data_IF_447865310003
#
_entry.id   IF_447865310003
#
_cell.length_a   1.000
_cell.length_b   1.000
_cell.length_c   1.000
_cell.angle_alpha   90.00
_cell.angle_beta   90.00
_cell.angle_gamma   90.00
#
_symmetry.space_group_name_H-M   'P 1'
#
loop_
_entity.id
_entity.type
_entity.pdbx_description
1 polymer ?
#
# COMPACT_ATOMS: atom_id res chain seq x y z
N UNK A 1 11.26 -11.26 -10.52
CA UNK A 1 12.47 -10.59 -11.01
C UNK A 1 13.75 -10.08 -10.45
N UNK A 2 14.61 -9.84 -10.48
CA UNK A 2 15.91 -9.59 -10.33
C UNK A 2 16.38 -7.91 -9.71
N UNK A 3 16.13 -6.95 -10.70
CA UNK A 3 15.85 -5.46 -10.41
C UNK A 3 14.25 -5.25 -10.65
N UNK A 4 14.53 -3.86 -9.74
CA UNK A 4 13.53 -2.55 -10.74
C UNK A 4 14.26 -1.38 -10.68
N UNK A 5 14.02 -0.70 -11.99
CA UNK A 5 14.86 0.82 -12.78
C UNK A 5 13.69 1.72 -12.01
N UNK A 6 14.64 2.58 -11.66
CA UNK A 6 13.93 4.01 -11.08
C UNK A 6 14.84 4.99 -12.27
N UNK A 7 13.31 6.03 -13.05
CA UNK A 7 13.46 6.54 -14.12
C UNK A 7 13.15 7.74 -13.20
N UNK A 8 13.39 9.19 -14.07
CA UNK A 8 13.57 10.10 -13.99
C UNK A 8 13.84 11.30 -15.48
N UNK A 9 13.55 12.17 -15.72
CA UNK A 9 13.58 13.31 -17.03
C UNK A 9 15.39 13.06 -17.38
N UNK A 10 15.87 12.51 -16.84
CA UNK A 10 17.90 12.50 -16.46
C UNK A 10 17.68 10.96 -17.14
N UNK A 11 17.18 10.34 -17.38
CA UNK A 11 17.04 9.00 -17.64
C UNK A 11 17.13 8.00 -16.66
N UNK A 12 17.83 7.10 -16.73
CA UNK A 12 18.06 5.78 -15.04
C UNK A 12 18.79 6.42 -14.64
N UNK A 13 18.45 6.73 -12.86
CA UNK A 13 18.75 6.91 -12.15
C UNK A 13 19.73 6.02 -11.53
N UNK A 14 18.78 4.94 -11.20
CA UNK A 14 19.18 3.85 -10.26
C UNK A 14 18.81 2.44 -10.64
N UNK A 15 19.45 1.19 -10.96
CA UNK A 15 18.72 0.30 -10.90
C UNK A 15 19.00 -1.08 -9.26
N UNK A 16 17.80 -0.88 -8.61
CA UNK A 16 17.77 -1.63 -7.44
C UNK A 16 17.57 -2.87 -7.24
N UNK A 17 19.23 -3.81 -7.26
CA UNK A 17 19.08 -5.35 -7.02
C UNK A 17 18.08 -5.91 -6.15
N UNK A 18 17.35 -6.62 -6.54
CA UNK A 18 16.94 -7.74 -5.35
C UNK A 18 18.16 -8.91 -5.23
N UNK A 19 18.54 -8.67 -3.83
CA UNK A 19 19.21 -9.20 -3.19
C UNK A 19 19.85 -10.82 -3.44
N UNK A 20 20.81 -11.18 -4.51
CA UNK A 20 20.75 -11.94 -4.30
C UNK A 20 22.63 -13.05 -4.74
N UNK A 21 23.14 -12.04 -5.60
CA UNK A 21 24.36 -12.73 -6.31
C UNK A 21 25.83 -12.22 -5.16
N UNK A 22 25.60 -11.66 -4.05
CA UNK A 22 26.83 -11.01 -3.50
C UNK A 22 27.42 -11.35 -2.46
N UNK A 23 28.68 -11.33 -2.04
CA UNK A 23 28.64 -11.88 -0.55
C UNK A 23 27.79 -11.63 0.36
N UNK A 24 26.89 -12.21 1.06
CA UNK A 24 26.13 -11.99 2.50
C UNK A 24 26.65 -11.54 3.75
N UNK A 25 27.18 -10.09 3.78
CA UNK A 25 27.56 -8.96 4.69
C UNK A 25 26.59 -9.26 5.72
N UNK A 26 27.14 -9.08 7.05
CA UNK A 26 25.80 -9.13 8.47
C UNK A 26 25.43 -7.77 8.32
N UNK A 27 23.84 -7.49 8.32
CA UNK A 27 23.08 -6.39 8.81
C UNK A 27 23.66 -5.68 9.74
N UNK A 28 23.74 -4.77 9.89
CA UNK A 28 22.97 -3.48 8.88
C UNK A 28 24.51 -3.21 7.65
N UNK A 29 25.84 -4.07 7.99
CA UNK A 29 26.76 -3.48 6.69
C UNK A 29 26.12 -3.92 4.93
N UNK A 30 25.58 -5.14 4.80
CA UNK A 30 25.06 -5.83 3.88
C UNK A 30 24.34 -5.02 2.64
N UNK A 31 23.11 -4.10 3.72
CA UNK A 31 22.06 -3.48 2.81
C UNK A 31 23.11 -2.04 2.57
N UNK A 32 24.16 -1.82 3.52
CA UNK A 32 24.36 -0.27 3.42
C UNK A 32 25.82 -0.58 2.28
N UNK A 33 26.34 -1.55 2.38
CA UNK A 33 27.61 -1.75 0.94
C UNK A 33 26.24 -1.87 -0.39
N UNK A 34 25.47 -2.47 -0.47
CA UNK A 34 24.00 -2.69 -1.57
C UNK A 34 23.89 -1.60 -1.94
N UNK A 35 23.59 -0.67 -1.41
CA UNK A 35 22.85 1.14 -0.99
C UNK A 35 23.65 1.70 -1.96
N UNK A 36 24.99 1.52 -1.45
CA UNK A 36 26.08 2.25 -1.99
C UNK A 36 26.80 2.47 -3.42
N UNK A 37 26.70 0.66 -3.82
CA UNK A 37 26.91 0.31 -4.89
C UNK A 37 26.14 0.50 -5.98
N UNK A 38 24.87 0.56 -5.76
CA UNK A 38 23.41 0.80 -6.63
C UNK A 38 23.60 1.91 -7.43
N UNK A 39 23.67 3.05 -6.61
CA UNK A 39 23.18 4.30 -7.21
C UNK A 39 24.38 5.08 -7.88
N UNK A 40 24.77 4.70 -8.62
CA UNK A 40 26.12 5.26 -9.36
C UNK A 40 25.86 6.66 -9.76
N UNK A 41 24.94 7.18 -10.06
CA UNK A 41 24.86 8.53 -10.23
C UNK A 41 24.74 9.97 -8.91
N UNK A 42 24.85 9.18 -7.89
CA UNK A 42 24.51 9.77 -6.67
C UNK A 42 26.15 9.85 -5.81
N UNK A 43 26.73 10.63 -5.85
CA UNK A 43 28.13 11.50 -5.35
C UNK A 43 28.04 10.29 -4.17
N UNK A 44 29.43 10.00 -3.41
CA UNK A 44 29.36 8.99 -2.52
C UNK A 44 29.29 9.39 -1.21
N UNK A 45 29.58 10.81 -0.86
CA UNK A 45 29.61 12.34 -0.02
C UNK A 45 27.86 11.93 0.44
N UNK A 46 26.72 11.93 -0.86
CA UNK A 46 25.34 11.92 -0.70
C UNK A 46 25.24 10.52 0.08
N UNK A 47 25.67 9.41 -0.59
CA UNK A 47 25.29 8.35 -0.36
C UNK A 47 25.80 8.19 1.46
N UNK A 48 26.53 8.41 1.80
CA UNK A 48 27.16 8.07 3.33
C UNK A 48 26.22 9.05 3.61
N UNK A 49 25.86 10.14 3.64
CA UNK A 49 25.14 11.20 4.37
C UNK A 49 23.27 10.53 4.52
N UNK A 50 23.04 9.44 4.53
CA UNK A 50 22.19 8.14 4.80
C UNK A 50 22.11 7.48 6.03
N UNK A 51 23.86 7.41 6.73
CA UNK A 51 23.84 6.75 7.82
C UNK A 51 23.27 7.25 8.84
N UNK A 52 22.68 8.68 8.87
CA UNK A 52 21.97 9.01 10.29
C UNK A 52 20.94 8.35 10.37
N UNK A 53 20.06 7.93 9.59
CA UNK A 53 18.94 7.18 9.56
C UNK A 53 19.04 5.95 10.15
N UNK A 54 20.34 4.91 9.63
CA UNK A 54 20.43 3.93 10.73
C UNK A 54 20.32 3.91 12.32
N UNK A 55 20.51 5.25 12.88
CA UNK A 55 21.00 5.62 14.32
C UNK A 55 19.68 5.49 14.75
N UNK A 56 18.44 6.56 14.02
CA UNK A 56 17.70 6.86 14.03
C UNK A 56 16.38 5.63 13.91
N UNK A 57 16.51 4.64 13.29
CA UNK A 57 16.09 3.00 13.28
C UNK A 57 16.11 2.62 14.51
N UNK A 58 17.35 2.52 14.61
CA UNK A 58 17.62 1.94 16.02
C UNK A 58 17.40 2.54 17.33
N UNK A 59 16.91 3.51 17.36
CA UNK A 59 16.65 4.19 18.39
C UNK A 59 14.82 4.44 18.38
N UNK A 60 14.07 4.36 17.28
CA UNK A 60 12.48 4.11 17.16
C UNK A 60 12.15 3.35 18.00
N UNK A 61 12.41 2.17 18.24
CA UNK A 61 12.10 1.10 18.97
C UNK A 61 12.31 0.90 20.45
N UNK A 62 12.91 1.88 21.00
CA UNK A 62 13.30 1.80 22.62
C UNK A 62 12.09 2.14 23.58
N UNK A 63 10.94 2.68 23.06
CA UNK A 63 9.71 2.68 23.77
C UNK A 63 8.71 3.47 22.78
N UNK A 64 7.06 3.51 23.50
CA UNK A 64 6.42 4.06 22.62
C UNK A 64 6.36 5.51 23.15
N UNK A 65 7.06 6.25 24.33
CA UNK A 65 7.12 7.55 23.65
C UNK A 65 8.08 7.98 22.85
N UNK A 66 9.45 7.40 22.93
CA UNK A 66 10.23 7.65 21.49
C UNK A 66 9.46 7.88 20.41
N UNK A 67 8.87 6.46 19.80
CA UNK A 67 7.87 6.20 18.55
C UNK A 67 7.08 7.62 18.56
N UNK A 68 6.29 7.85 19.67
CA UNK A 68 5.56 9.31 19.47
C UNK A 68 5.65 10.55 19.01
N UNK A 69 6.94 10.72 19.74
CA UNK A 69 7.91 11.78 19.65
C UNK A 69 8.16 11.26 17.92
N UNK A 70 8.72 10.87 17.43
CA UNK A 70 9.13 10.36 15.62
C UNK A 70 7.83 10.71 14.90
N UNK A 71 6.45 9.46 15.74
CA UNK A 71 5.42 10.52 14.67
C UNK A 71 5.15 11.58 14.83
N UNK A 72 5.38 12.68 15.58
CA UNK A 72 4.84 13.91 15.78
C UNK A 72 5.63 14.97 14.51
N UNK A 73 6.52 13.95 14.17
CA UNK A 73 7.89 15.19 12.90
C UNK A 73 7.26 14.72 12.04
N UNK A 74 7.42 14.86 10.41
CA UNK A 74 7.41 14.91 9.05
C UNK A 74 8.57 14.22 8.96
N UNK A 75 8.78 13.36 7.99
CA UNK A 75 10.05 12.60 7.69
C UNK A 75 11.20 13.34 7.25
N UNK A 76 10.58 14.79 6.15
CA UNK A 76 11.48 15.44 6.04
C UNK A 76 12.24 16.22 6.63
N UNK A 77 11.36 16.86 7.67
CA UNK A 77 12.37 17.70 8.76
C UNK A 77 13.22 16.45 9.29
N UNK A 78 12.56 15.05 9.93
CA UNK A 78 13.86 14.31 10.28
C UNK A 78 15.07 13.87 9.64
N UNK A 79 15.13 14.03 7.94
CA UNK A 79 15.93 13.58 7.46
C UNK A 79 17.01 15.06 7.19
N UNK A 80 16.79 16.18 7.35
CA UNK A 80 17.04 17.42 7.39
C UNK A 80 18.02 17.46 8.63
N UNK A 81 17.77 16.96 9.60
CA UNK A 81 18.17 17.00 11.10
C UNK A 81 19.13 16.02 11.01
N UNK A 82 19.08 14.88 10.47
CA UNK A 82 19.83 13.91 10.31
C UNK A 82 20.72 14.14 9.43
N UNK A 83 20.99 15.97 8.73
CA UNK A 83 21.57 15.92 7.78
C UNK A 83 21.76 15.05 6.71
N UNK A 84 21.51 14.57 6.22
CA UNK A 84 20.61 13.44 4.74
C UNK A 84 20.69 14.66 3.55
N UNK A 85 21.87 14.35 2.65
CA UNK A 85 21.87 15.60 1.69
C UNK A 85 20.65 15.97 0.61
N UNK A 86 19.99 16.74 0.77
CA UNK A 86 18.91 17.25 -0.69
C UNK A 86 18.95 16.33 -1.77
N UNK A 87 19.74 16.25 -2.32
CA UNK A 87 20.20 15.51 -3.36
C UNK A 87 19.89 13.91 -2.98
N UNK A 88 20.37 12.85 -1.95
CA UNK A 88 19.75 11.99 -1.27
C UNK A 88 18.30 12.29 -1.10
N UNK A 89 17.78 13.01 -0.77
CA UNK A 89 16.39 12.87 -0.38
C UNK A 89 15.73 13.35 -1.45
N UNK A 90 16.04 13.99 -2.64
CA UNK A 90 15.05 14.49 -3.73
C UNK A 90 15.13 13.05 -4.96
N UNK A 91 16.26 12.09 -4.61
CA UNK A 91 16.98 11.37 -6.51
C UNK A 91 16.39 10.13 -5.60
N UNK A 92 16.18 10.02 -4.15
CA UNK A 92 16.16 8.49 -3.86
C UNK A 92 14.88 7.98 -3.20
N UNK A 93 14.78 9.00 -1.62
CA UNK A 93 14.20 8.75 -0.56
C UNK A 93 13.03 9.35 -0.70
N UNK A 94 12.25 10.11 -2.02
CA UNK A 94 11.31 10.98 -2.19
C UNK A 94 10.50 9.88 -3.33
N UNK A 95 11.66 9.43 -3.99
CA UNK A 95 10.87 8.36 -5.15
C UNK A 95 10.29 7.22 -4.65
N UNK A 96 11.51 6.74 -3.23
CA UNK A 96 10.42 5.47 -2.13
C UNK A 96 9.87 6.01 -1.67
N UNK A 97 9.90 7.00 -1.15
CA UNK A 97 8.28 7.33 -0.36
C UNK A 97 6.63 7.24 -1.17
N UNK A 98 6.98 7.88 -2.20
CA UNK A 98 6.06 7.93 -3.24
C UNK A 98 5.34 6.55 -3.30
N UNK A 99 6.57 5.43 -3.44
CA UNK A 99 5.82 4.47 -4.09
C UNK A 99 4.96 3.41 -2.97
N UNK A 100 6.01 3.55 -1.92
CA UNK A 100 6.16 2.39 -0.91
C UNK A 100 4.91 3.48 0.19
N UNK A 101 4.62 4.64 0.37
CA UNK A 101 4.02 4.83 1.37
C UNK A 101 3.11 5.96 0.44
N UNK A 102 2.92 6.04 -0.26
CA UNK A 102 1.98 7.20 -1.45
C UNK A 102 1.85 8.42 -1.01
N UNK A 103 3.51 9.11 -0.42
CA UNK A 103 3.00 10.78 -0.17
C UNK A 103 4.46 10.96 0.07
N UNK A 104 4.77 12.31 -0.56
CA UNK A 104 6.20 12.80 -0.46
C UNK A 104 6.63 13.09 0.95
N UNK A 105 7.61 13.40 1.58
CA UNK A 105 8.29 12.90 3.14
C UNK A 105 7.53 13.66 3.60
N UNK A 106 7.34 15.21 3.39
CA UNK A 106 7.00 16.12 3.79
C UNK A 106 5.61 16.00 4.51
N UNK A 107 4.72 15.27 3.92
CA UNK A 107 3.59 14.80 4.12
C UNK A 107 3.76 13.38 5.34
N UNK A 108 4.45 13.02 5.18
CA UNK A 108 4.56 11.36 6.32
C UNK A 108 5.12 11.64 7.61
N UNK A 109 4.84 10.77 8.40
CA UNK A 109 5.05 10.53 9.65
C UNK A 109 6.43 9.98 9.58
N UNK A 110 7.50 10.42 10.72
CA UNK A 110 8.76 10.10 10.46
C UNK A 110 9.07 8.79 11.08
N UNK A 111 8.40 7.99 11.80
CA UNK A 111 8.11 7.04 12.93
C UNK A 111 7.56 5.79 11.52
N UNK A 112 6.65 5.80 10.82
CA UNK A 112 6.00 5.24 9.98
C UNK A 112 7.42 5.35 8.75
N UNK A 113 7.96 6.26 8.36
CA UNK A 113 8.99 6.00 7.52
C UNK A 113 9.89 5.26 7.51
N UNK A 114 10.72 5.48 9.26
CA UNK A 114 11.47 4.60 9.77
C UNK A 114 11.42 3.36 9.54
N UNK A 115 9.85 2.87 9.73
CA UNK A 115 9.70 1.50 10.26
C UNK A 115 9.48 1.08 8.35
N UNK A 116 9.01 1.57 7.45
CA UNK A 116 9.31 1.41 6.23
C UNK A 116 10.64 0.94 5.94
N UNK A 117 11.33 2.13 5.66
CA UNK A 117 12.59 1.85 5.46
C UNK A 117 13.31 1.07 6.47
N UNK A 118 13.05 0.58 8.01
CA UNK A 118 13.67 -0.55 8.67
C UNK A 118 13.47 -1.77 7.79
N UNK A 119 12.20 -2.04 7.73
CA UNK A 119 11.68 -3.39 6.95
C UNK A 119 12.32 -4.15 5.68
N UNK A 120 12.10 -2.91 4.59
CA UNK A 120 12.82 -3.19 3.71
C UNK A 120 14.50 -3.02 3.78
N UNK A 121 15.12 -2.64 4.63
CA UNK A 121 16.72 -3.11 4.53
C UNK A 121 17.47 -3.63 5.90
N UNK A 122 16.72 -3.87 7.23
CA UNK A 122 17.10 -4.79 8.50
C UNK A 122 16.33 -5.80 8.56
N UNK A 123 14.57 -5.99 8.31
CA UNK A 123 14.41 -6.79 8.41
C UNK A 123 14.11 -8.50 7.45
N UNK A 124 15.09 -8.15 6.16
CA UNK A 124 15.15 -8.72 5.36
C UNK A 124 16.46 -8.99 5.16
N UNK A 125 17.13 -10.05 6.02
CA UNK A 125 18.52 -10.37 5.78
C UNK A 125 19.09 -11.36 5.69
N UNK A 126 18.49 -12.13 4.97
CA UNK A 126 18.91 -13.23 4.33
C UNK A 126 18.46 -13.60 2.71
N UNK A 127 17.09 -12.84 2.60
CA UNK A 127 16.77 -12.73 1.46
C UNK A 127 15.39 -12.05 1.25
N UNK A 128 15.80 -10.54 0.05
CA UNK A 128 15.00 -9.88 -0.37
C UNK A 128 14.61 -10.65 -1.72
N UNK A 129 14.11 -11.62 -1.77
CA UNK A 129 13.36 -12.03 -2.75
C UNK A 129 12.20 -11.96 -3.18
N UNK A 130 11.83 -10.85 -4.82
CA UNK A 130 11.11 -10.72 -4.75
C UNK A 130 10.35 -11.57 -5.68
N UNK A 131 9.07 -12.34 -5.26
CA UNK A 131 8.63 -13.74 -6.20
C UNK A 131 7.03 -12.67 -7.11
N UNK A 132 7.24 -12.73 -8.42
CA UNK A 132 6.07 -12.19 -8.85
C UNK A 132 4.86 -13.56 -8.96
N UNK A 133 3.30 -13.29 -8.85
CA UNK A 133 2.08 -14.48 -9.18
C UNK A 133 2.62 -14.55 -10.81
N UNK A 134 3.05 -15.74 -11.23
CA UNK A 134 3.39 -15.75 -12.42
C UNK A 134 1.69 -16.31 -13.35
N UNK A 135 1.13 -17.34 -12.71
CA UNK A 135 0.00 -17.87 -13.29
C UNK A 135 -1.36 -17.23 -13.81
N UNK A 136 -1.60 -16.58 -12.58
CA UNK A 136 -3.20 -15.88 -12.42
C UNK A 136 -2.53 -14.54 -11.21
N UNK A 137 -4.00 -13.82 -11.15
CA UNK A 137 -3.99 -12.74 -10.52
C UNK A 137 -3.95 -13.31 -8.91
N UNK A 138 -3.69 -12.49 -7.79
CA UNK A 138 -3.04 -12.61 -6.50
C UNK A 138 -5.36 -13.24 -5.95
N UNK A 139 -5.94 -12.57 -6.33
CA UNK A 139 -7.50 -12.89 -6.36
C UNK A 139 -7.67 -14.48 -6.28
N UNK A 140 -7.36 -14.51 -7.68
CA UNK A 140 -7.96 -16.30 -8.47
C UNK A 140 -6.44 -17.09 -7.49
N UNK A 141 -5.27 -16.88 -7.32
CA UNK A 141 -4.38 -17.75 -6.36
C UNK A 141 -4.67 -17.83 -5.19
N UNK A 142 -5.50 -16.69 -4.46
CA UNK A 142 -4.82 -16.70 -3.14
C UNK A 142 -6.47 -16.60 -2.80
N UNK A 143 -7.26 -14.99 -2.77
CA UNK A 143 -8.37 -15.07 -2.26
C UNK A 143 -9.93 -15.97 -2.63
N UNK A 144 -9.73 -16.13 -3.24
CA UNK A 144 -10.80 -16.78 -4.47
C UNK A 144 -10.90 -18.25 -3.51
N UNK A 145 -9.70 -19.35 -3.43
CA UNK A 145 -9.52 -20.38 -3.03
C UNK A 145 -9.73 -20.34 -1.71
N UNK A 146 -9.19 -19.11 -0.66
CA UNK A 146 -9.28 -19.27 0.32
C UNK A 146 -11.25 -18.88 0.77
N UNK A 147 -11.37 -18.19 -0.04
CA UNK A 147 -12.93 -17.77 0.31
C UNK A 147 -14.10 -18.90 0.09
N UNK A 148 -13.54 -19.85 -0.58
CA UNK A 148 -14.54 -21.41 -1.10
C UNK A 148 -14.47 -21.84 -0.25
N UNK A 149 -13.34 -22.22 0.40
CA UNK A 149 -12.90 -23.37 1.39
C UNK A 149 -13.85 -22.90 2.39
N UNK A 150 -14.23 -21.71 3.06
CA UNK A 150 -14.25 -20.82 4.35
C UNK A 150 -16.03 -21.02 3.72
N UNK A 151 -16.34 -20.68 2.67
CA UNK A 151 -18.02 -20.87 2.34
C UNK A 151 -18.39 -22.30 2.49
N UNK A 152 -17.45 -23.16 2.10
CA UNK A 152 -17.77 -24.63 1.94
C UNK A 152 -17.74 -25.51 3.61
N UNK A 153 -17.06 -24.93 4.09
CA UNK A 153 -16.49 -25.39 5.33
C UNK A 153 -16.98 -25.30 6.12
N UNK A 154 -16.77 -23.78 6.17
CA UNK A 154 -17.23 -22.72 7.67
C UNK A 154 -18.42 -22.08 7.39
N UNK A 155 -19.32 -22.17 6.66
CA UNK A 155 -20.68 -21.22 6.71
C UNK A 155 -20.46 -19.78 6.46
N UNK A 156 -19.14 -19.30 5.69
CA UNK A 156 -18.93 -17.79 4.87
C UNK A 156 -19.80 -17.60 4.18
N UNK A 157 -20.38 -16.75 4.62
CA UNK A 157 -21.43 -15.84 3.49
C UNK A 157 -20.83 -14.43 2.78
N UNK A 158 -20.34 -14.57 1.58
CA UNK A 158 -19.83 -13.53 0.74
C UNK A 158 -20.99 -12.20 0.32
N UNK A 159 -21.58 -11.15 0.66
CA UNK A 159 -22.07 -10.73 0.16
C UNK A 159 -21.46 -9.05 -0.66
N UNK A 160 -21.14 -9.96 -1.40
CA UNK A 160 -20.84 -8.57 -2.68
C UNK A 160 -21.74 -7.74 -3.00
N UNK A 161 -21.12 -6.28 -3.98
CA UNK A 161 -21.92 -5.71 -3.56
C UNK A 161 -22.83 -4.74 -2.77
N UNK A 162 -22.19 -5.17 -1.84
CA UNK A 162 -23.33 -4.47 -0.52
C UNK A 162 -22.03 -3.62 0.61
N UNK A 163 -22.99 -2.56 0.24
CA UNK A 163 -21.95 -1.66 1.49
C UNK A 163 -22.66 -1.64 3.29
N UNK A 164 -22.24 -1.57 4.14
CA UNK A 164 -22.88 -1.40 5.21
C UNK A 164 -22.87 -0.03 5.48
N UNK A 165 -23.86 0.41 5.93
CA UNK A 165 -24.27 1.82 6.13
C UNK A 165 -24.37 2.46 7.60
N UNK A 166 -24.77 1.39 8.44
CA UNK A 166 -24.69 1.99 9.90
C UNK A 166 -24.29 0.59 10.98
N UNK A 167 -24.17 0.70 11.90
CA UNK A 167 -23.85 -0.13 13.02
C UNK A 167 -25.06 0.00 13.90
N UNK A 168 -25.74 -0.28 14.54
CA UNK A 168 -26.61 -0.68 15.39
C UNK A 168 -25.91 -0.75 17.06
N UNK A 169 -25.77 -0.38 17.79
CA UNK A 169 -25.35 -0.78 19.07
C UNK A 169 -26.11 -0.09 20.50
N UNK A 170 -26.86 -1.07 21.09
CA UNK A 170 -27.63 -0.53 22.34
C UNK A 170 -26.56 0.13 23.31
N UNK A 171 -27.43 0.74 24.33
CA UNK A 171 -26.71 1.52 25.57
C UNK A 171 -26.10 0.99 26.27
N UNK A 172 -25.96 -0.48 26.48
CA UNK A 172 -24.56 -1.07 27.02
C UNK A 172 -24.09 -1.64 26.39
N UNK A 173 -23.83 -1.03 25.02
CA UNK A 173 -23.13 -1.34 23.95
C UNK A 173 -22.59 -3.07 23.84
N UNK A 174 -23.55 -3.52 23.50
CA UNK A 174 -23.92 -5.16 22.50
C UNK A 174 -24.31 -4.54 21.28
N UNK A 175 -23.76 -4.84 20.25
CA UNK A 175 -24.02 -5.12 19.10
C UNK A 175 -25.57 -5.50 18.63
N UNK A 176 -26.66 -4.91 18.07
CA UNK A 176 -27.76 -4.90 18.03
C UNK A 176 -28.11 -5.50 16.68
N UNK A 177 -27.82 -4.56 15.51
CA UNK A 177 -27.71 -5.06 13.85
C UNK A 177 -26.75 -4.07 13.23
N UNK A 178 -26.90 -4.69 11.64
CA UNK A 178 -25.96 -3.88 10.70
C UNK A 178 -26.74 -3.74 9.72
N UNK A 179 -26.94 -2.18 9.45
CA UNK A 179 -27.73 -1.97 7.97
C UNK A 179 -27.08 -1.81 6.87
N UNK A 180 -27.41 -2.64 5.63
CA UNK A 180 -27.02 -2.69 4.54
C UNK A 180 -27.51 -1.78 3.05
N UNK A 181 -26.71 -1.66 2.21
CA UNK A 181 -27.08 -1.57 1.53
C UNK A 181 -26.70 -1.49 -0.03
N UNK A 182 -27.67 -2.40 -1.24
CA UNK A 182 -27.11 -2.83 -2.28
C UNK A 182 -26.76 -1.60 -3.51
N UNK A 183 -25.49 -1.83 -3.81
CA UNK A 183 -24.62 -0.67 -4.41
C UNK A 183 -25.57 -0.91 -5.90
N UNK A 184 -26.09 -1.69 -6.45
CA UNK A 184 -26.65 -2.08 -7.68
C UNK A 184 -28.18 -1.67 -8.00
N UNK A 185 -28.81 -1.72 -6.60
CA UNK A 185 -30.67 -1.43 -6.66
C UNK A 185 -31.00 -0.30 -5.58
N UNK A 186 -29.53 0.09 -4.96
CA UNK A 186 -29.75 1.10 -3.84
C UNK A 186 -30.94 0.22 -2.54
N UNK A 187 -31.11 -0.52 -2.46
CA UNK A 187 -32.05 -1.12 -1.90
C UNK A 187 -31.80 -1.43 -0.18
N UNK A 188 -31.82 -0.87 0.76
CA UNK A 188 -31.33 -1.44 2.33
C UNK A 188 -32.13 -2.73 2.63
N UNK A 189 -31.45 -3.35 3.89
CA UNK A 189 -31.52 -4.44 4.58
C UNK A 189 -30.96 -4.31 5.98
N UNK A 190 -31.22 -5.44 6.14
CA UNK A 190 -30.61 -5.13 8.30
C UNK A 190 -30.00 -6.60 8.38
N UNK A 191 -28.90 -7.11 8.62
CA UNK A 191 -28.45 -8.10 9.44
C UNK A 191 -28.65 -7.99 10.91
N UNK A 192 -29.32 -8.94 11.43
CA UNK A 192 -29.99 -9.08 12.70
C UNK A 192 -29.23 -10.10 13.58
N UNK A 193 -29.38 -10.02 14.95
CA UNK A 193 -28.63 -11.28 15.54
C UNK A 193 -26.95 -11.36 15.25
N UNK A 194 -26.15 -9.83 15.25
CA UNK A 194 -25.01 -10.14 15.41
C UNK A 194 -24.38 -9.99 16.54
N UNK A 195 -23.28 -11.00 16.57
CA UNK A 195 -22.94 -11.52 17.95
C UNK A 195 -21.41 -10.04 18.05
N UNK A 196 -20.64 -10.37 16.72
CA UNK A 196 -19.42 -9.28 17.05
C UNK A 196 -19.52 -9.25 15.70
N UNK A 197 -18.40 -7.61 15.31
CA UNK A 197 -17.74 -6.76 14.09
C UNK A 197 -16.39 -6.78 13.96
N UNK A 198 -16.50 -7.52 12.99
CA UNK A 198 -15.14 -6.42 12.63
C UNK A 198 -15.06 -5.62 11.45
N UNK A 199 -14.44 -4.73 12.15
CA UNK A 199 -14.54 -3.63 11.22
C UNK A 199 -12.68 -3.14 10.60
N UNK A 200 -13.06 -4.30 9.31
CA UNK A 200 -12.31 -4.10 8.29
C UNK A 200 -11.82 -2.87 6.99
N UNK A 201 -12.37 -2.02 7.66
CA UNK A 201 -12.41 -0.89 6.88
C UNK A 201 -11.63 0.48 6.80
N UNK A 202 -11.01 0.70 5.77
CA UNK A 202 -9.93 2.22 5.84
C UNK A 202 -10.53 3.22 6.33
N UNK A 203 -9.55 4.48 6.60
CA UNK A 203 -10.22 5.53 7.08
C UNK A 203 -11.43 6.39 6.75
N UNK A 204 -11.67 6.09 5.21
CA UNK A 204 -12.81 6.44 4.67
C UNK A 204 -13.65 6.17 5.08
N UNK A 205 -13.55 4.53 5.01
CA UNK A 205 -15.47 3.62 5.32
C UNK A 205 -15.63 3.92 6.52
N UNK A 206 -14.78 3.95 7.72
CA UNK A 206 -14.95 4.32 9.26
C UNK A 206 -15.19 5.47 9.83
N UNK A 207 -15.11 6.53 8.36
CA UNK A 207 -15.80 7.75 9.28
C UNK A 207 -16.85 7.85 8.03
N UNK A 208 -17.41 7.33 7.10
CA UNK A 208 -18.59 7.29 6.61
C UNK A 208 -19.54 6.30 7.35
N UNK A 209 -19.00 5.07 8.25
CA UNK A 209 -19.96 4.54 8.80
C UNK A 209 -20.15 4.94 9.98
N UNK A 210 -19.15 5.86 10.95
CA UNK A 210 -18.94 6.32 12.33
C UNK A 210 -20.15 7.40 11.95
N UNK A 211 -19.81 8.12 10.99
CA UNK A 211 -21.16 9.04 10.75
C UNK A 211 -22.70 9.49 10.43
N UNK A 212 -23.13 7.90 10.75
CA UNK A 212 -24.34 6.98 10.27
C UNK A 212 -24.23 6.35 11.39
N UNK A 213 -23.67 6.00 12.27
CA UNK A 213 -23.88 5.05 13.69
C UNK A 213 -23.64 6.31 15.15
N UNK A 214 -24.49 7.16 14.91
CA UNK A 214 -24.50 7.97 16.07
C UNK A 214 -23.98 7.49 17.66
N UNK A 215 -24.81 6.30 17.99
CA UNK A 215 -24.70 5.62 19.43
C UNK A 215 -23.39 4.79 19.16
N UNK A 216 -22.98 4.52 18.23
CA UNK A 216 -21.13 3.39 18.59
C UNK A 216 -20.31 4.62 18.69
N UNK A 217 -20.47 5.40 17.54
CA UNK A 217 -19.31 6.74 17.26
C UNK A 217 -19.89 7.52 19.23
N UNK A 218 -20.58 7.67 19.84
CA UNK A 218 -20.77 7.95 21.16
C UNK A 218 -20.19 7.26 22.25
N UNK A 219 -20.15 5.59 21.83
CA UNK A 219 -19.84 4.60 22.95
C UNK A 219 -17.92 4.63 22.74
N UNK A 220 -17.93 4.68 21.32
CA UNK A 220 -16.53 4.30 20.79
C UNK A 220 -15.70 5.20 20.12
N UNK A 221 -15.64 6.48 20.25
CA UNK A 221 -15.06 8.05 20.41
C UNK A 221 -13.91 7.55 19.75
N UNK A 222 -12.77 6.26 19.85
CA UNK A 222 -11.67 6.19 18.70
C UNK A 222 -12.14 5.74 17.67
N UNK A 223 -13.25 4.73 16.86
CA UNK A 223 -13.70 5.37 15.51
C UNK A 223 -14.04 6.25 14.85
N UNK A 224 -14.26 7.39 15.47
CA UNK A 224 -15.06 8.47 15.09
C UNK A 224 -14.11 9.00 15.04
N UNK A 225 -12.79 9.30 15.85
CA UNK A 225 -11.41 9.67 15.39
C UNK A 225 -10.78 9.02 14.36
N UNK A 226 -10.50 8.06 14.12
CA UNK A 226 -9.78 7.07 13.22
C UNK A 226 -10.79 7.56 12.04
N UNK A 227 -11.98 7.73 11.83
CA UNK A 227 -12.75 8.24 10.48
C UNK A 227 -12.55 9.62 10.12
N UNK A 228 -11.77 10.51 10.89
CA UNK A 228 -11.14 11.38 10.61
C UNK A 228 -9.50 11.38 9.53
N UNK A 229 -9.25 10.42 9.75
CA UNK A 229 -7.86 10.87 9.21
C UNK A 229 -7.73 10.87 7.65
N UNK A 230 -6.50 11.15 7.27
CA UNK A 230 -6.77 11.47 5.66
C UNK A 230 -6.51 10.13 5.05
N UNK A 231 -6.83 10.06 3.89
CA UNK A 231 -6.81 8.78 2.67
C UNK A 231 -5.94 9.51 1.61
N UNK A 232 -5.41 8.53 0.75
CA UNK A 232 -5.07 8.75 -0.69
C UNK A 232 -5.12 8.15 -1.72
N UNK A 233 -5.48 9.16 -2.80
CA UNK A 233 -5.74 8.72 -4.10
C UNK A 233 -5.00 7.51 -4.88
N UNK A 234 -5.38 6.36 -5.21
CA UNK A 234 -4.54 6.23 -6.60
C UNK A 234 -4.99 5.79 -7.70
N UNK A 235 -4.57 5.85 -8.43
CA UNK A 235 -4.99 5.58 -10.43
C UNK A 235 -4.41 4.43 -10.74
N UNK A 236 -5.13 3.45 -11.35
CA UNK A 236 -4.03 1.99 -11.60
C UNK A 236 -4.92 2.05 -13.07
N UNK A 237 -3.83 1.62 -14.36
CA UNK A 237 -4.19 2.01 -15.65
C UNK A 237 -3.53 0.60 -15.91
N UNK A 238 -4.03 -0.32 -17.08
CA UNK A 238 -3.85 -1.29 -18.17
C UNK A 238 -4.14 -0.94 -19.34
N UNK A 239 -3.04 -1.24 -20.09
CA UNK A 239 -2.47 -1.11 -21.27
C UNK A 239 -2.51 -2.52 -21.94
N UNK A 240 -3.16 -2.96 -23.22
CA UNK A 240 -2.76 -3.62 -24.20
C UNK A 240 -2.42 -2.74 -25.26
N UNK A 241 -1.32 -3.48 -25.63
CA UNK A 241 -0.54 -2.55 -27.20
C UNK A 241 -0.55 -3.70 -27.97
N UNK A 242 -0.64 -3.63 -29.40
CA UNK A 242 -0.74 -3.85 -30.79
C UNK A 242 0.61 -4.37 -31.32
N UNK A 243 2.13 -4.72 -30.25
CA UNK A 243 3.21 -5.15 -30.77
C UNK A 243 3.83 -5.66 -29.25
N UNK A 244 4.86 -6.50 -29.09
CA UNK A 244 5.29 -7.00 -28.14
C UNK A 244 6.83 -5.79 -27.92
N UNK A 245 6.93 -5.44 -26.88
CA UNK A 245 8.30 -4.24 -26.28
C UNK A 245 8.87 -5.27 -24.76
N UNK A 246 10.33 -5.57 -25.65
CA UNK A 246 11.39 -6.24 -24.19
C UNK A 246 11.66 -4.91 -24.11
N UNK A 247 11.85 -4.54 -22.68
CA UNK A 247 12.00 -4.11 -21.42
C UNK A 247 13.43 -4.35 -20.78
N UNK A 248 14.64 -4.08 -20.88
CA UNK A 248 15.85 -4.74 -19.41
C UNK A 248 14.83 -5.36 -18.37
N UNK A 249 14.28 -4.09 -17.53
CA UNK A 249 13.79 -4.84 -16.42
C UNK A 249 12.15 -4.27 -16.64
N UNK A 250 11.56 -5.99 -16.11
CA UNK A 250 10.15 -5.52 -16.34
C UNK A 250 9.52 -4.55 -14.96
N UNK A 251 9.88 -3.99 -14.08
CA UNK A 251 9.32 -3.58 -12.93
C UNK A 251 10.16 -1.69 -12.90
N UNK A 252 8.94 -1.62 -13.20
CA UNK A 252 9.80 0.11 -13.35
C UNK A 252 9.31 1.33 -12.42
N UNK A 253 9.98 1.89 -12.03
CA UNK A 253 9.32 3.23 -10.78
C UNK A 253 9.91 4.98 -11.68
N UNK A 254 8.88 5.55 -12.11
CA UNK A 254 9.06 6.97 -12.46
C UNK A 254 8.87 8.25 -11.25
N UNK A 255 9.87 8.95 -11.35
CA UNK A 255 9.70 10.02 -10.43
C UNK A 255 10.12 11.62 -10.95
N UNK A 256 9.44 12.68 -10.54
CA UNK A 256 9.94 13.89 -11.15
C UNK A 256 9.83 14.30 -12.42
N UNK A 257 9.23 13.66 -13.02
CA UNK A 257 8.38 14.05 -14.06
C UNK A 257 7.26 14.75 -14.42
N UNK A 258 7.10 15.81 -15.13
CA UNK A 258 5.73 16.61 -15.00
C UNK A 258 4.43 16.27 -15.22
N UNK A 259 4.60 15.41 -16.09
CA UNK A 259 3.39 14.35 -16.24
C UNK A 259 2.52 13.85 -15.12
N UNK A 260 3.17 13.46 -13.90
CA UNK A 260 3.17 13.27 -13.04
C UNK A 260 2.55 13.99 -11.88
N UNK A 261 2.65 15.02 -12.08
CA UNK A 261 1.98 15.98 -11.43
C UNK A 261 1.83 16.04 -9.73
N UNK A 262 3.31 15.62 -9.52
CA UNK A 262 3.71 15.52 -8.11
C UNK A 262 3.27 13.72 -7.26
N UNK A 263 2.82 12.75 -8.73
CA UNK A 263 2.43 11.66 -7.95
C UNK A 263 4.02 10.55 -8.24
N UNK A 264 4.15 9.33 -7.52
CA UNK A 264 5.01 8.17 -8.01
C UNK A 264 3.70 7.58 -9.21
N UNK A 265 4.60 6.70 -9.88
CA UNK A 265 4.57 5.96 -10.27
C UNK A 265 5.15 4.67 -10.69
N UNK A 266 4.62 3.70 -10.78
CA UNK A 266 5.03 2.11 -11.23
C UNK A 266 4.35 2.02 -12.73
N UNK A 267 5.77 1.46 -13.49
CA UNK A 267 5.01 0.10 -14.48
C UNK A 267 5.55 -1.19 -14.29
N UNK A 268 4.92 -2.14 -14.94
CA UNK A 268 5.48 -3.76 -14.73
C UNK A 268 5.06 -4.25 -16.51
N UNK A 269 5.92 -4.65 -16.70
CA UNK A 269 5.46 -5.32 -18.11
C UNK A 269 4.32 -6.67 -17.50
N UNK A 270 4.02 -6.99 -17.80
CA UNK A 270 3.11 -8.15 -16.91
C UNK A 270 3.33 -9.18 -17.97
N UNK A 271 3.21 -9.24 -19.75
CA UNK A 271 3.80 -10.22 -20.02
C UNK A 271 5.12 -10.86 -20.06
N UNK A 272 6.58 -9.79 -19.78
CA UNK A 272 7.34 -10.15 -19.82
C UNK A 272 7.61 -11.06 -17.94
N UNK A 273 7.15 -10.31 -17.08
CA UNK A 273 6.88 -10.77 -15.65
C UNK A 273 5.64 -12.77 -15.67
N UNK A 274 4.94 -12.53 -16.33
CA UNK A 274 4.04 -13.66 -16.55
C UNK A 274 4.37 -14.64 -17.80
N UNK A 275 5.75 -14.82 -18.09
CA UNK A 275 6.22 -15.45 -19.49
C UNK A 275 5.39 -16.54 -19.28
N UNK A 276 5.07 -17.02 -20.72
CA UNK A 276 4.07 -18.75 -20.98
C UNK A 276 2.82 -18.48 -20.04
N UNK A 277 1.90 -16.92 -19.98
CA UNK A 277 0.93 -16.86 -19.28
C UNK A 277 0.39 -15.90 -20.31
N UNK A 278 0.56 -15.39 -21.28
CA UNK A 278 0.02 -14.12 -22.19
C UNK A 278 -1.60 -14.55 -22.37
N UNK A 279 -2.26 -15.47 -22.76
CA UNK A 279 -3.46 -15.84 -22.93
C UNK A 279 -4.57 -15.55 -21.54
N UNK A 280 -3.99 -15.68 -20.78
CA UNK A 280 -4.23 -15.11 -19.48
C UNK A 280 -4.53 -13.71 -19.34
N UNK A 281 -3.56 -13.08 -19.47
CA UNK A 281 -3.45 -11.73 -19.64
C UNK A 281 -4.42 -10.86 -20.66
N UNK A 282 -4.96 -11.58 -21.85
CA UNK A 282 -5.49 -11.61 -23.10
C UNK A 282 -7.05 -12.04 -22.90
N UNK A 283 -7.30 -12.59 -22.00
CA UNK A 283 -8.38 -13.49 -22.14
C UNK A 283 -9.09 -14.09 -22.83
N UNK A 284 -10.19 -14.05 -23.91
CA UNK A 284 -10.55 -14.52 -24.77
C UNK A 284 -10.14 -13.86 -26.61
N UNK A 285 -9.40 -12.39 -25.57
CA UNK A 285 -9.01 -11.75 -27.39
C UNK A 285 -7.18 -12.64 -27.99
N UNK A 286 -7.55 -12.55 -28.89
CA UNK A 286 -5.93 -12.96 -29.54
C UNK A 286 -4.62 -11.87 -28.94
N UNK A 287 -3.66 -13.12 -28.47
CA UNK A 287 -2.15 -12.32 -28.23
C UNK A 287 -2.05 -11.53 -29.24
N UNK A 288 -1.79 -10.15 -29.18
CA UNK A 288 -1.25 -9.12 -29.85
C UNK A 288 0.38 -8.80 -29.75
N UNK A 289 0.32 -8.24 -28.25
CA UNK A 289 1.69 -7.57 -27.90
C UNK A 289 1.55 -7.86 -26.40
N UNK A 290 2.63 -6.61 -25.92
CA UNK A 290 2.17 -6.94 -24.61
C UNK A 290 1.82 -5.88 -23.73
N UNK A 291 1.26 -6.67 -22.46
CA UNK A 291 0.42 -5.73 -21.55
C UNK A 291 1.36 -5.21 -20.40
N UNK A 292 1.00 -3.92 -20.11
CA UNK A 292 1.03 -3.25 -18.96
C UNK A 292 0.46 -3.08 -18.01
N UNK A 293 0.81 -2.62 -16.52
CA UNK A 293 0.20 -2.48 -15.95
C UNK A 293 1.23 -1.33 -15.06
N UNK A 294 0.24 0.02 -14.69
CA UNK A 294 0.88 0.85 -14.10
C UNK A 294 -0.23 1.49 -12.89
N UNK A 295 0.49 1.93 -12.52
CA UNK A 295 0.03 2.56 -11.02
C UNK A 295 0.51 3.83 -10.58
N UNK A 296 -0.48 4.80 -10.13
CA UNK A 296 -0.23 6.32 -9.82
C UNK A 296 -0.21 6.68 -8.43
N UNK A 297 0.43 7.06 -7.57
CA UNK A 297 0.48 6.80 -6.20
C UNK A 297 0.54 8.48 -5.64
N UNK A 298 -0.60 9.36 -4.98
CA UNK A 298 -0.43 10.69 -4.85
C UNK A 298 -0.85 11.08 -5.70
N UNK A 299 -2.07 10.36 -6.19
CA UNK A 299 -2.93 10.85 -7.37
C UNK A 299 -3.91 11.54 -7.82
N UNK A 300 -4.47 12.08 -6.84
CA UNK A 300 -5.17 13.32 -6.41
C UNK A 300 -5.18 14.21 -7.89
N UNK A 301 -3.97 14.64 -8.52
CA UNK A 301 -4.41 15.50 -9.67
C UNK A 301 -4.01 14.64 -10.72
N UNK A 302 -3.95 13.42 -10.88
CA UNK A 302 -3.65 12.73 -12.15
C UNK A 302 -5.27 12.03 -12.23
N UNK A 303 -6.34 11.87 -10.56
CA UNK A 303 -7.51 11.80 -10.56
C UNK A 303 -8.67 12.57 -11.73
N UNK A 304 -8.49 13.83 -11.47
CA UNK A 304 -8.81 14.61 -12.27
C UNK A 304 -9.14 14.39 -14.07
N UNK A 305 -7.78 14.16 -14.13
CA UNK A 305 -8.20 13.93 -15.62
C UNK A 305 -8.82 12.70 -16.61
N UNK A 306 -8.80 13.27 -17.66
CA UNK A 306 -9.35 12.00 -18.18
C UNK A 306 -9.27 10.66 -18.76
N UNK A 307 -9.42 9.43 -19.10
CA UNK A 307 -8.95 8.10 -19.01
C UNK A 307 -7.88 8.66 -19.87
N UNK A 308 -7.93 9.33 -21.62
CA UNK A 308 -7.30 9.31 -22.49
C UNK A 308 -6.20 10.28 -22.22
N UNK A 309 -5.93 11.45 -21.62
CA UNK A 309 -5.12 12.11 -20.57
C UNK A 309 -3.99 11.20 -19.95
N UNK A 310 -4.18 10.64 -19.13
CA UNK A 310 -3.43 9.66 -18.49
C UNK A 310 -3.06 8.82 -19.18
N UNK A 311 -3.64 7.63 -20.04
CA UNK A 311 -2.77 7.23 -20.94
C UNK A 311 -2.22 7.80 -21.96
N UNK A 312 -2.47 8.94 -22.68
CA UNK A 312 -0.98 9.66 -23.36
C UNK A 312 -0.23 10.18 -22.55
N UNK A 313 -0.32 10.41 -21.28
CA UNK A 313 0.77 10.70 -20.23
C UNK A 313 1.81 9.54 -19.84
N UNK A 314 1.29 8.76 -20.47
CA UNK A 314 1.95 7.14 -20.39
C UNK A 314 2.90 6.84 -22.24
N UNK A 315 1.88 7.20 -22.73
CA UNK A 315 2.38 6.58 -23.59
C UNK A 315 3.36 7.36 -24.88
N UNK A 316 3.31 8.56 -24.37
CA UNK A 316 4.13 9.45 -25.37
C UNK A 316 5.19 10.37 -24.03
N UNK A 317 5.26 9.99 -23.24
CA UNK A 317 6.00 10.75 -22.52
C UNK A 317 7.20 9.99 -21.35
N UNK A 318 6.10 8.96 -20.49
CA UNK A 318 6.85 8.17 -19.80
C UNK A 318 7.80 7.05 -20.30
N UNK A 319 6.45 5.88 -20.64
CA UNK A 319 6.99 4.66 -21.43
C UNK A 319 8.36 5.03 -22.10
N UNK A 320 8.13 5.65 -22.96
CA UNK A 320 9.33 5.83 -24.05
C UNK A 320 10.38 6.69 -23.48
N UNK A 321 10.80 6.68 -22.19
CA UNK A 321 12.19 7.25 -21.63
C UNK A 321 12.67 5.62 -21.56
N UNK A 322 11.91 4.83 -21.08
CA UNK A 322 12.44 3.07 -20.59
C UNK A 322 12.91 2.92 -22.02
N UNK A 323 11.99 2.69 -22.90
CA UNK A 323 12.11 1.75 -24.17
C UNK A 323 11.24 2.93 -25.25
N UNK A 324 12.24 3.38 -26.20
CA UNK A 324 11.73 4.07 -27.42
C UNK A 324 10.89 3.23 -28.03
N UNK A 325 10.78 2.70 -28.31
CA UNK A 325 9.82 1.16 -28.93
C UNK A 325 8.41 1.76 -29.06
N UNK A 326 7.72 2.01 -27.64
CA UNK A 326 6.85 2.50 -27.12
C UNK A 326 5.78 3.76 -27.99
N UNK A 327 7.09 4.65 -28.66
CA UNK A 327 6.17 5.73 -29.33
C UNK A 327 5.52 5.05 -31.02
N UNK A 328 5.93 3.96 -30.90
CA UNK A 328 5.15 3.05 -32.29
C UNK A 328 4.16 1.76 -32.31
N UNK A 329 4.12 2.13 -30.85
CA UNK A 329 2.94 1.38 -30.25
C UNK A 329 1.60 1.58 -30.28
N UNK A 330 0.52 1.07 -30.64
CA UNK A 330 -1.25 1.59 -30.64
C UNK A 330 -1.47 0.48 -29.23
N UNK A 331 -2.56 1.47 -28.53
CA UNK A 331 -3.67 0.71 -27.73
C UNK A 331 -4.06 0.38 -28.15
N UNK A 332 -4.06 -1.05 -28.13
CA UNK A 332 -5.28 -1.78 -28.46
C UNK A 332 -6.74 -1.87 -27.67
N UNK A 333 -6.49 -2.08 -26.19
CA UNK A 333 -7.53 -1.43 -25.40
C UNK A 333 -6.83 -0.89 -23.93
N UNK A 334 -7.96 -0.61 -22.72
CA UNK A 334 -6.97 0.39 -21.95
C UNK A 334 -8.23 -0.05 -21.03
N UNK A 335 -7.88 -0.07 -19.52
CA UNK A 335 -8.57 -0.13 -18.45
C UNK A 335 -7.64 0.99 -17.34
N UNK A 336 -8.62 1.93 -16.91
CA UNK A 336 -8.59 2.87 -16.01
C UNK A 336 -9.33 2.74 -14.67
N UNK A 337 -8.50 3.10 -13.72
CA UNK A 337 -9.66 2.92 -12.64
C UNK A 337 -9.40 3.83 -11.39
N UNK A 338 -9.92 4.56 -11.12
CA UNK A 338 -9.55 5.63 -9.63
C UNK A 338 -10.06 4.66 -8.39
N UNK A 339 -9.70 4.84 -7.65
CA UNK A 339 -9.60 4.00 -5.78
C UNK A 339 -9.19 5.64 -5.02
N UNK A 340 -10.65 6.77 -5.24
CA UNK A 340 -9.77 7.98 -4.24
C UNK A 340 -10.58 7.25 -2.69
N UNK A 341 -9.42 7.82 -2.20
CA UNK A 341 -9.17 7.66 -0.39
C UNK A 341 -9.23 6.26 -0.48
N UNK A 342 -8.25 5.48 -1.01
CA UNK A 342 -8.64 3.56 -0.82
C UNK A 342 -7.54 3.01 0.07
N UNK A 343 -6.58 4.42 0.39
CA UNK A 343 -5.33 4.13 1.08
C UNK A 343 -4.98 4.90 2.23
N UNK A 344 -5.13 4.32 3.53
CA UNK A 344 -4.87 5.51 5.10
C UNK A 344 -3.65 6.60 4.40
N UNK A 345 -4.06 7.58 4.84
CA UNK A 345 -2.81 8.73 5.37
C UNK A 345 -1.83 8.54 6.97
N UNK A 346 -0.88 8.08 6.40
CA UNK A 346 0.24 7.90 7.85
C UNK A 346 0.91 9.49 7.73
N UNK A 347 -0.03 10.28 8.14
CA UNK A 347 0.91 11.71 8.40
C UNK A 347 0.92 12.13 9.97
N UNK A 348 2.01 12.97 9.79
CA UNK A 348 2.77 13.30 11.41
C UNK A 348 1.40 13.55 12.20
N UNK A 349 2.06 12.66 13.69
CA UNK A 349 0.76 12.79 15.15
C UNK A 349 -0.61 11.42 14.50
N UNK A 350 -0.78 11.08 13.32
CA UNK A 350 -1.66 10.29 13.14
C UNK A 350 -1.59 8.70 13.96
N UNK A 351 -0.72 8.36 14.32
CA UNK A 351 -0.70 7.50 14.94
C UNK A 351 -1.25 7.26 16.21
N UNK A 352 -1.80 8.16 16.92
CA UNK A 352 -2.44 7.62 18.14
C UNK A 352 -3.99 7.82 17.95
N UNK A 353 -4.04 8.79 16.36
CA UNK A 353 -5.77 8.57 15.73
C UNK A 353 -6.10 7.34 15.44
N UNK A 354 -5.34 6.40 14.75
CA UNK A 354 -5.33 5.15 14.36
C UNK A 354 -6.36 4.60 15.52
N UNK A 355 -7.33 3.72 14.65
CA UNK A 355 -8.01 2.69 15.52
C UNK A 355 -7.04 1.97 16.13
N UNK A 356 -7.89 1.80 17.44
CA UNK A 356 -7.30 0.51 18.24
C UNK A 356 -7.88 -1.49 17.59
N UNK A 357 -6.70 -1.85 17.93
CA UNK A 357 -7.74 -3.69 17.66
C UNK A 357 -8.93 -3.61 18.40
N UNK A 358 -8.78 -3.08 19.61
CA UNK A 358 -9.79 -3.89 20.75
C UNK A 358 -10.68 -2.34 20.67
N UNK A 359 -11.57 -2.33 20.47
CA UNK A 359 -12.35 -0.56 21.08
C UNK A 359 -13.41 -0.80 22.36
N UNK A 360 -13.61 0.08 22.57
CA UNK A 360 -14.24 0.20 23.87
C UNK A 360 -15.64 -0.57 23.78
N UNK A 361 -16.15 -1.07 22.85
CA UNK A 361 -17.26 -1.96 22.82
C UNK A 361 -17.02 -3.36 22.71
N UNK A 362 -17.33 -4.53 23.66
CA UNK A 362 -16.45 -5.71 23.54
C UNK A 362 -17.08 -6.19 22.36
N UNK A 363 -17.66 -5.68 21.59
CA UNK A 363 -18.53 -6.64 20.36
C UNK A 363 -17.86 -6.78 18.95
N UNK A 364 -17.02 -5.51 19.06
CA UNK A 364 -16.39 -4.35 17.85
C UNK A 364 -14.56 -4.40 17.99
N UNK A 365 -13.88 -4.91 17.04
CA UNK A 365 -13.00 -5.00 17.01
C UNK A 365 -12.76 -4.64 15.81
N UNK A 366 -11.12 -4.01 15.40
CA UNK A 366 -11.17 -3.31 13.67
C UNK A 366 -10.18 -4.49 13.60
N UNK A 367 -10.09 -4.64 11.73
CA UNK A 367 -8.41 -4.87 11.23
C UNK A 367 -8.68 -4.28 10.24
N UNK A 368 -6.79 -4.57 9.62
CA UNK A 368 -6.16 -3.77 8.47
C UNK A 368 -4.68 -3.17 9.20
N UNK A 369 -4.25 -3.23 7.93
CA UNK A 369 -2.90 -2.57 7.91
C UNK A 369 -2.77 -0.92 8.69
N UNK A 370 -3.50 -0.66 9.24
CA UNK A 370 -3.43 1.04 9.54
C UNK A 370 -3.73 0.63 11.41
N UNK A 371 -4.10 -0.47 11.49
CA UNK A 371 -5.18 -0.80 12.82
C UNK A 371 -3.37 -0.83 13.97
N UNK A 372 -3.49 -0.37 15.10
CA UNK A 372 -2.65 -0.36 16.30
C UNK A 372 -3.33 -1.69 17.06
N UNK A 373 -2.34 -2.85 16.88
CA UNK A 373 -2.32 -3.30 17.63
C UNK A 373 -1.71 -3.89 19.11
N UNK A 374 -1.62 -2.62 19.64
CA UNK A 374 -0.73 -3.03 20.76
C UNK A 374 0.24 -3.73 21.49
N UNK A 375 0.12 -4.78 22.02
CA UNK A 375 1.58 -5.25 22.58
C UNK A 375 1.22 -6.68 21.25
N UNK A 376 0.54 -6.28 20.31
CA UNK A 376 1.06 -7.52 19.72
C UNK A 376 1.01 -7.12 18.19
N UNK A 377 1.74 -5.87 18.00
CA UNK A 377 2.05 -4.97 17.14
C UNK A 377 3.21 -5.88 15.93
N UNK A 378 2.92 -6.00 14.80
CA UNK A 378 4.05 -6.77 13.95
C UNK A 378 4.88 -5.48 13.83
N UNK A 379 5.61 -6.25 13.21
CA UNK A 379 7.23 -5.43 12.83
C UNK A 379 6.64 -4.19 11.50
N UNK A 380 6.25 -4.68 10.40
CA UNK A 380 5.35 -3.84 9.39
C UNK A 380 4.30 -2.86 9.70
N UNK A 381 4.79 -1.82 10.46
CA UNK A 381 3.69 -0.83 11.02
C UNK A 381 2.89 -0.17 9.56
N UNK A 382 3.59 0.09 8.81
CA UNK A 382 2.96 0.74 7.85
C UNK A 382 1.80 0.04 6.28
N UNK A 383 1.85 0.46 5.42
CA UNK A 383 1.16 -0.25 4.20
C UNK A 383 1.67 -1.46 4.39
N UNK A 384 1.04 -2.80 4.33
CA UNK A 384 1.46 -3.77 4.16
C UNK A 384 0.16 -4.85 4.21
N UNK A 385 -0.03 -5.61 3.08
CA UNK A 385 -0.78 -7.18 3.20
C UNK A 385 -0.73 -8.12 4.25
N UNK A 386 0.66 -8.57 4.91
CA UNK A 386 1.05 -9.36 5.72
C UNK A 386 0.40 -8.35 6.99
N UNK A 387 0.78 -7.65 7.28
CA UNK A 387 0.05 -6.92 8.19
C UNK A 387 -1.29 -6.78 8.57
N UNK A 388 -1.93 -6.48 7.68
CA UNK A 388 -3.84 -6.39 7.65
C UNK A 388 -4.36 -8.11 7.66
N UNK A 389 -3.61 -8.70 7.33
CA UNK A 389 -3.69 -10.30 7.49
C UNK A 389 -3.57 -10.79 8.80
N UNK A 390 -2.35 -10.45 9.80
CA UNK A 390 -2.07 -10.75 10.77
C UNK A 390 -3.30 -9.93 11.54
N UNK A 391 -3.53 -8.17 11.39
CA UNK A 391 -4.53 -8.12 12.08
C UNK A 391 -5.99 -8.72 11.91
N UNK A 392 -6.21 -9.23 11.38
CA UNK A 392 -7.60 -10.01 10.80
C UNK A 392 -7.34 -11.42 12.12
N UNK A 393 -6.18 -11.75 12.11
CA UNK A 393 -6.11 -12.79 13.07
C UNK A 393 -6.14 -12.81 14.11
N UNK A 394 -5.55 -11.60 14.70
CA UNK A 394 -5.55 -11.05 16.17
C UNK A 394 -6.78 -10.89 16.56
N UNK A 395 -7.52 -9.88 15.90
CA UNK A 395 -9.14 -9.21 15.62
C UNK A 395 -10.06 -10.63 16.42
N UNK A 396 -9.95 -11.77 14.91
CA UNK A 396 -10.61 -12.49 15.77
C UNK A 396 -10.20 -13.31 16.60
N UNK A 397 -8.85 -13.44 16.98
CA UNK A 397 -8.12 -14.05 18.54
C UNK A 397 -8.87 -13.45 19.62
N UNK A 398 -9.10 -11.79 19.55
CA UNK A 398 -9.40 -11.35 20.67
C UNK A 398 -11.44 -11.43 20.79
N UNK A 399 -11.84 -11.30 20.07
CA UNK A 399 -13.24 -12.19 20.65
C UNK A 399 -13.17 -13.07 21.24
N UNK A 400 -12.51 -14.18 20.35
CA UNK A 400 -12.77 -14.94 21.47
C UNK A 400 -11.86 -15.31 22.76
N UNK A 401 -10.86 -14.35 22.86
CA UNK A 401 -10.19 -14.55 24.24
C UNK A 401 -11.40 -13.55 25.34
N UNK A 402 -12.11 -12.78 24.79
CA UNK A 402 -13.01 -11.74 25.26
C UNK A 402 -14.73 -12.69 25.57
N UNK A 403 -14.71 -13.93 25.03
CA UNK A 403 -15.85 -14.70 25.34
C UNK A 403 -16.88 -14.14 24.26
N UNK A 404 -16.56 -13.23 23.26
CA UNK A 404 -18.30 -12.80 22.90
C UNK A 404 -18.55 -13.60 21.90
N UNK A 405 -17.57 -14.55 20.88
CA UNK A 405 -17.54 -15.68 20.64
C UNK A 405 -17.20 -16.75 20.85
N UNK A 406 -17.74 -18.15 20.55
CA UNK A 406 -17.42 -19.27 20.65
C UNK A 406 -16.65 -19.75 19.83
N UNK A 407 -15.73 -20.81 19.81
CA UNK A 407 -14.15 -21.19 18.96
C UNK A 407 -15.36 -22.64 18.68
#
# INVERSE_FOLDING_TARGET
FTSSAFWSPQGLEATAPVFGDGPQLPSPLGQAFATINNFKRLPVADRLSIAGLLVAMLDLNRSPAVYERYDALDALTLFRQLRISERMINEFLRPILLVGLFKPPEELSAAVTMELLYYYALAHQDSFDVRWIKSKSIGEQLLAPLSRRLCDAHQLQVLGGTFASRLNVSPTGATDSLETRSLATGETGVIDDVDAVVLAVGARGMGSLMARSAECAALAPELARAGGLGAIDVVSVRLWLDRSIAVDDPANVFSRFAALKGAGATFFMLDQLQAGNEQALWGDQPVQGSVIASDFYNASAIAEQSDQEIVDALMQQLLPQVQPAFRHAQVVDQEVRRYPGSVSLFSPGSFQQRPPLETSLASVVCAGDWVRMGEREHGAKGLCQERAYVCGLEAANSLLRRGVVRG
#
